data_IF_428180658062
#
_entry.id   IF_428180658062
#
_cell.length_a   1.000
_cell.length_b   1.000
_cell.length_c   1.000
_cell.angle_alpha   90.00
_cell.angle_beta   90.00
_cell.angle_gamma   90.00
#
_symmetry.space_group_name_H-M   'P 1'
#
loop_
_entity.id
_entity.type
_entity.pdbx_description
1 polymer ?
#
# COMPACT_ATOMS: atom_id res chain seq x y z
N UNK A 1 -17.46 -8.31 -1.59
CA UNK A 1 -16.77 -9.47 -0.88
C UNK A 1 -14.98 -9.43 -0.99
N UNK A 2 -14.72 -9.28 -0.12
CA UNK A 2 -12.91 -8.79 -0.22
C UNK A 2 -12.44 -10.41 0.15
N UNK A 3 -11.52 -10.53 -0.89
CA UNK A 3 -11.43 -11.94 -0.76
C UNK A 3 -10.03 -12.13 -0.16
N UNK A 4 -9.77 -13.39 1.16
CA UNK A 4 -8.74 -12.88 1.92
C UNK A 4 -7.82 -13.35 1.19
N UNK A 5 -7.13 -12.93 1.16
CA UNK A 5 -5.34 -12.58 0.46
C UNK A 5 -4.67 -14.10 1.47
N UNK A 6 -4.58 -15.44 0.60
CA UNK A 6 -3.41 -16.59 1.08
C UNK A 6 -2.31 -16.05 1.20
N UNK A 7 -1.57 -16.17 2.24
CA UNK A 7 -0.19 -15.83 2.38
C UNK A 7 0.61 -17.10 1.76
N UNK A 8 1.30 -16.80 1.26
CA UNK A 8 2.55 -17.74 0.58
C UNK A 8 3.40 -18.84 1.43
N UNK A 9 3.37 -19.76 1.10
CA UNK A 9 4.30 -21.07 1.89
C UNK A 9 5.87 -20.74 1.46
N UNK A 10 6.52 -20.17 2.70
CA UNK A 10 8.08 -20.13 2.64
C UNK A 10 8.37 -20.91 2.41
N UNK A 11 9.75 -20.50 1.31
CA UNK A 11 10.40 -21.88 0.93
C UNK A 11 11.83 -22.27 2.12
N UNK A 12 11.83 -23.39 2.17
CA UNK A 12 12.66 -24.01 2.68
C UNK A 12 12.43 -24.20 4.69
N UNK A 13 12.27 -25.57 4.56
CA UNK A 13 12.77 -26.35 5.51
C UNK A 13 13.77 -26.19 6.96
N UNK A 14 12.80 -25.95 8.23
CA UNK A 14 13.68 -26.23 9.51
C UNK A 14 12.86 -25.51 10.69
N UNK A 15 12.05 -25.58 11.12
CA UNK A 15 11.47 -25.84 12.60
C UNK A 15 10.14 -25.15 12.90
N UNK A 16 9.47 -26.48 13.81
CA UNK A 16 7.98 -26.33 14.24
C UNK A 16 8.07 -24.93 15.31
N UNK A 17 7.99 -24.31 14.42
CA UNK A 17 7.15 -22.84 14.98
C UNK A 17 6.29 -22.01 14.85
N UNK A 18 5.03 -22.07 15.30
CA UNK A 18 4.01 -21.67 15.09
C UNK A 18 3.54 -19.96 13.89
N UNK A 19 2.90 -20.78 13.22
CA UNK A 19 2.31 -19.29 12.58
C UNK A 19 2.04 -18.04 13.12
N UNK A 20 3.12 -17.29 12.14
CA UNK A 20 3.16 -15.52 12.77
C UNK A 20 1.72 -15.14 12.71
N UNK A 21 1.13 -14.83 14.39
CA UNK A 21 -0.25 -14.58 14.27
C UNK A 21 -0.61 -13.41 14.18
N UNK A 22 -1.02 -12.59 13.42
CA UNK A 22 -1.64 -11.41 12.70
C UNK A 22 -2.33 -11.35 13.49
N UNK A 23 -2.34 -9.78 14.48
CA UNK A 23 -3.82 -9.60 15.39
C UNK A 23 -5.15 -9.54 14.27
N UNK A 24 -5.88 -9.39 15.45
CA UNK A 24 -7.46 -9.13 14.40
C UNK A 24 -8.11 -8.23 14.82
N UNK A 25 -7.24 -7.31 15.69
CA UNK A 25 -7.64 -5.85 16.27
C UNK A 25 -6.05 -5.18 15.76
N UNK A 26 -6.18 -3.87 15.35
CA UNK A 26 -5.26 -2.64 15.33
C UNK A 26 -4.92 -2.43 17.33
N UNK A 27 -3.88 -2.36 17.29
CA UNK A 27 -3.22 -2.01 18.64
C UNK A 27 -3.46 -0.33 19.13
N UNK A 28 -3.34 0.42 17.73
CA UNK A 28 -3.64 1.27 18.14
C UNK A 28 -4.97 1.86 16.79
N UNK A 29 -6.00 1.72 17.42
CA UNK A 29 -7.67 2.22 16.40
C UNK A 29 -7.15 3.70 15.77
N UNK A 30 -8.27 3.98 14.87
CA UNK A 30 -8.56 5.62 14.60
C UNK A 30 -8.75 6.37 15.70
N UNK A 31 -8.57 7.46 15.89
CA UNK A 31 -9.06 8.71 16.58
C UNK A 31 -10.50 8.84 16.54
N UNK A 32 -11.61 8.46 17.21
CA UNK A 32 -13.02 8.40 16.98
C UNK A 32 -13.57 10.28 16.50
N UNK A 33 -14.49 10.54 15.87
CA UNK A 33 -14.63 11.91 15.66
C UNK A 33 -15.08 12.61 16.79
N UNK A 34 -15.37 11.83 17.73
CA UNK A 34 -16.26 12.40 18.94
C UNK A 34 -14.53 13.36 19.56
N UNK A 35 -13.68 12.10 19.62
CA UNK A 35 -12.55 13.00 19.92
C UNK A 35 -11.70 13.96 19.45
N UNK A 36 -12.38 14.56 18.25
CA UNK A 36 -11.38 15.25 17.69
C UNK A 36 -11.60 17.11 18.38
N UNK A 37 -10.19 17.36 18.30
CA UNK A 37 -10.21 19.03 18.10
C UNK A 37 -10.80 19.78 17.54
N UNK A 38 -11.10 21.12 17.37
CA UNK A 38 -11.51 21.64 16.03
C UNK A 38 -10.68 22.20 14.83
N UNK A 39 -8.93 21.87 15.44
CA UNK A 39 -8.34 22.04 14.35
C UNK A 39 -8.41 20.68 13.33
N UNK A 40 -8.11 19.21 13.82
CA UNK A 40 -8.54 17.85 13.92
C UNK A 40 -9.51 17.90 12.78
N UNK A 41 -10.77 18.38 13.35
CA UNK A 41 -11.97 18.41 12.58
C UNK A 41 -11.70 19.09 11.15
N UNK A 42 -11.33 20.66 10.90
CA UNK A 42 -11.29 21.03 10.10
C UNK A 42 -10.42 20.30 8.87
N UNK A 43 -9.35 19.55 9.21
CA UNK A 43 -8.63 19.32 8.37
C UNK A 43 -8.95 17.91 7.72
N UNK A 44 -9.57 17.14 9.08
CA UNK A 44 -9.86 15.78 8.58
C UNK A 44 -11.20 15.18 7.69
N UNK A 45 -11.76 16.57 8.24
CA UNK A 45 -13.58 16.03 7.71
C UNK A 45 -13.63 15.99 5.58
N UNK A 46 -12.38 16.33 5.16
CA UNK A 46 -11.86 16.51 3.44
C UNK A 46 -11.75 15.40 3.20
N UNK A 47 -11.46 14.56 4.14
CA UNK A 47 -10.76 13.18 3.71
C UNK A 47 -12.39 11.90 4.13
N UNK A 48 -13.25 12.98 4.92
CA UNK A 48 -14.35 11.60 5.12
C UNK A 48 -14.82 11.30 3.99
N UNK A 49 -14.78 9.71 3.42
CA UNK A 49 -15.31 9.09 2.46
C UNK A 49 -15.97 8.26 2.91
N UNK A 50 -17.84 8.35 2.42
CA UNK A 50 -18.81 7.26 2.83
C UNK A 50 -19.27 7.19 4.44
N UNK A 51 -18.67 7.92 4.91
CA UNK A 51 -19.07 8.61 6.61
C UNK A 51 -18.15 8.01 7.15
N UNK A 52 -16.68 8.02 6.91
CA UNK A 52 -16.09 7.67 7.78
C UNK A 52 -14.49 8.32 7.29
N UNK A 53 -13.34 8.68 7.89
CA UNK A 53 -12.05 9.09 7.21
C UNK A 53 -11.46 7.12 7.08
N UNK A 54 -10.27 7.40 6.25
CA UNK A 54 -9.37 6.11 5.86
C UNK A 54 -8.59 5.82 7.38
N UNK A 55 -8.57 4.77 7.71
CA UNK A 55 -8.12 4.59 9.44
C UNK A 55 -6.65 5.19 9.47
N UNK A 56 -5.68 4.44 8.02
CA UNK A 56 -4.65 5.05 8.42
C UNK A 56 -4.39 6.73 8.80
N UNK A 57 -5.30 7.85 8.02
CA UNK A 57 -5.15 9.01 8.57
C UNK A 57 -5.93 9.06 10.31
N UNK A 58 -6.91 8.11 10.16
CA UNK A 58 -7.48 8.72 11.51
C UNK A 58 -6.60 8.00 12.86
N UNK A 59 -5.82 7.06 12.16
CA UNK A 59 -4.79 6.43 13.76
C UNK A 59 -3.57 7.65 13.80
N UNK A 60 -3.38 8.15 13.01
CA UNK A 60 -2.09 9.22 12.72
C UNK A 60 -2.43 10.02 13.03
N UNK A 61 -3.84 10.34 13.19
CA UNK A 61 -4.63 12.00 13.94
C UNK A 61 -3.95 11.91 15.54
N UNK A 62 -3.90 10.72 15.96
CA UNK A 62 -3.68 10.28 17.73
C UNK A 62 -2.36 11.26 17.71
N UNK A 63 -2.04 11.14 16.72
CA UNK A 63 -0.66 11.99 16.84
C UNK A 63 -0.36 13.64 16.17
N UNK A 64 -0.91 14.32 16.90
CA UNK A 64 -1.03 15.47 15.26
C UNK A 64 -0.38 16.02 14.73
N UNK A 65 0.84 16.41 15.26
CA UNK A 65 2.06 17.33 14.77
C UNK A 65 2.86 16.47 13.92
N UNK A 66 2.90 14.69 14.22
CA UNK A 66 3.67 14.00 13.00
C UNK A 66 2.74 14.04 12.14
N UNK A 67 1.24 13.39 12.29
CA UNK A 67 0.36 13.16 11.28
C UNK A 67 0.24 14.58 10.33
N UNK A 68 0.43 15.91 10.07
CA UNK A 68 0.55 16.80 9.49
C UNK A 68 1.82 16.83 8.60
N UNK A 69 3.22 16.10 8.98
CA UNK A 69 3.91 16.20 8.25
C UNK A 69 4.34 15.35 7.86
N UNK A 70 3.75 13.73 8.31
CA UNK A 70 3.45 12.59 6.82
C UNK A 70 2.70 13.23 6.34
N UNK A 71 1.56 14.05 6.44
CA UNK A 71 0.94 14.26 5.45
C UNK A 71 1.20 14.92 3.93
N UNK A 72 1.88 15.75 4.74
CA UNK A 72 2.43 16.52 3.23
C UNK A 72 3.49 16.01 2.05
N UNK A 73 4.20 14.54 2.86
CA UNK A 73 4.91 13.93 2.16
C UNK A 73 4.01 12.80 1.18
N UNK A 74 3.04 12.26 2.06
CA UNK A 74 1.90 11.10 1.69
C UNK A 74 0.91 11.83 0.63
N UNK A 75 0.55 13.08 0.71
CA UNK A 75 -0.15 14.02 -0.44
C UNK A 75 0.97 14.60 -2.01
N UNK A 76 1.81 14.24 -1.79
CA UNK A 76 2.54 14.30 -2.85
C UNK A 76 2.91 12.94 -3.25
N UNK A 77 3.13 11.81 -2.93
CA UNK A 77 3.40 10.33 -3.03
C UNK A 77 2.09 10.15 -4.05
N UNK A 78 0.85 10.46 -2.94
CA UNK A 78 -0.68 9.78 -3.39
C UNK A 78 -1.44 10.94 -4.58
N UNK A 79 -1.01 12.23 -4.35
CA UNK A 79 -1.66 13.64 -5.10
C UNK A 79 -0.96 13.54 -6.67
N UNK A 80 -2.01 14.87 -6.87
CA UNK A 80 -1.47 15.48 -8.55
C UNK A 80 -0.30 15.77 -8.96
N UNK A 81 0.81 16.51 -7.38
CA UNK A 81 1.94 16.66 -7.58
C UNK A 81 3.19 15.82 -7.74
N UNK A 82 2.81 14.55 -7.83
CA UNK A 82 3.87 13.30 -8.69
C UNK A 82 3.93 13.09 -9.80
N UNK A 83 4.63 12.98 -10.00
CA UNK A 83 5.16 13.22 -12.00
C UNK A 83 4.58 11.37 -12.65
N UNK A 84 5.15 10.73 -11.38
CA UNK A 84 4.33 9.18 -11.62
C UNK A 84 3.03 9.22 -11.95
N UNK A 85 2.52 8.88 -13.21
CA UNK A 85 0.93 8.68 -12.94
C UNK A 85 0.47 7.98 -11.88
N UNK A 86 -0.97 7.86 -11.98
CA UNK A 86 -1.78 7.10 -10.85
C UNK A 86 -1.87 5.89 -11.15
N UNK A 87 -1.48 4.92 -12.31
CA UNK A 87 -1.84 3.80 -12.66
C UNK A 87 -0.37 2.97 -12.66
N UNK A 88 0.94 3.85 -12.38
CA UNK A 88 1.61 3.02 -12.21
C UNK A 88 2.36 2.91 -10.69
N UNK A 89 1.91 4.27 -10.32
CA UNK A 89 1.87 4.26 -8.69
C UNK A 89 1.48 2.78 -8.01
N UNK A 90 0.25 2.63 -8.16
CA UNK A 90 -0.80 1.65 -7.52
C UNK A 90 -0.23 0.58 -7.75
N UNK A 91 0.71 0.20 -8.92
CA UNK A 91 1.04 -1.25 -9.66
C UNK A 91 2.49 -1.15 -7.99
N UNK A 92 3.30 -0.35 -7.70
CA UNK A 92 4.18 -0.13 -6.98
C UNK A 92 4.14 -0.10 -5.11
N UNK A 93 2.71 0.25 -5.50
CA UNK A 93 2.18 0.62 -4.01
C UNK A 93 2.10 -0.51 -3.48
N UNK A 94 1.12 -1.51 -4.61
CA UNK A 94 0.18 -2.61 -4.39
C UNK A 94 1.19 -3.86 -4.14
N UNK A 95 2.59 -4.15 -5.31
CA UNK A 95 3.69 -4.78 -4.99
C UNK A 95 4.24 -4.44 -3.85
N UNK A 96 4.65 -3.73 -2.86
CA UNK A 96 5.50 -3.16 -1.90
C UNK A 96 4.45 -3.70 -0.59
N UNK A 97 3.22 -3.56 -0.94
CA UNK A 97 1.81 -4.16 0.17
C UNK A 97 2.09 -5.12 0.12
N UNK A 98 1.85 -6.22 -1.43
CA UNK A 98 2.55 -7.34 -1.19
C UNK A 98 3.54 -8.26 -0.12
N UNK A 99 4.62 -7.41 -0.88
CA UNK A 99 5.91 -7.99 -0.27
C UNK A 99 6.18 -7.38 1.22
N UNK A 100 5.52 -6.44 1.88
CA UNK A 100 5.38 -6.57 3.25
C UNK A 100 4.56 -7.10 4.16
N UNK A 101 4.07 -7.99 3.55
CA UNK A 101 2.43 -8.46 3.93
C UNK A 101 1.52 -7.58 4.54
N UNK A 102 1.25 -6.40 4.37
CA UNK A 102 0.38 -5.22 4.77
C UNK A 102 -0.63 -5.63 3.82
N UNK A 103 -1.83 -6.17 4.65
CA UNK A 103 -3.22 -6.56 4.40
C UNK A 103 -4.10 -5.31 4.27
N UNK A 104 -3.66 -4.09 5.24
CA UNK A 104 -5.18 -2.89 5.47
C UNK A 104 -4.27 -1.92 3.73
N UNK A 105 -2.91 -2.27 3.41
CA UNK A 105 -2.33 -1.40 2.53
C UNK A 105 -2.89 -2.23 0.85
N UNK A 106 -2.88 -3.07 0.92
CA UNK A 106 -3.40 -4.21 0.18
C UNK A 106 -4.44 -4.09 -0.18
N UNK A 107 -5.48 -3.80 0.55
CA UNK A 107 -6.88 -3.97 0.54
C UNK A 107 -7.55 -2.38 -0.03
N UNK A 108 -6.78 -1.35 0.64
CA UNK A 108 -7.18 0.13 0.00
C UNK A 108 -6.78 0.01 -1.24
N UNK A 109 -5.69 -0.27 -1.35
CA UNK A 109 -5.14 0.18 -2.64
C UNK A 109 -5.33 -0.75 -3.81
N UNK A 110 -6.06 -2.18 -3.58
CA UNK A 110 -6.62 -2.07 -4.65
C UNK A 110 -7.98 -1.65 -5.05
N UNK A 111 -8.96 -1.23 -4.06
CA UNK A 111 -9.60 0.15 -4.64
C UNK A 111 -9.07 1.52 -5.42
N UNK A 112 -7.72 2.22 -4.74
CA UNK A 112 -7.70 2.96 -5.80
C UNK A 112 -7.00 2.37 -7.27
N UNK A 113 -6.24 1.62 -6.99
CA UNK A 113 -5.67 0.96 -8.09
C UNK A 113 -6.52 0.84 -9.50
N UNK A 114 -8.06 0.15 -8.62
CA UNK A 114 -8.97 -0.03 -9.71
C UNK A 114 -9.36 1.14 -10.21
N UNK A 115 -9.62 2.42 -9.69
CA UNK A 115 -9.56 3.90 -9.96
C UNK A 115 -9.09 4.60 -11.12
N UNK A 116 -7.88 4.16 -10.76
CA UNK A 116 -6.37 4.48 -11.75
C UNK A 116 -6.43 3.69 -12.96
N UNK A 117 -7.63 2.84 -13.30
CA UNK A 117 -7.22 1.57 -14.22
C UNK A 117 -6.65 0.61 -14.38
N UNK A 118 -6.24 0.30 -13.16
CA UNK A 118 -5.70 -1.38 -13.10
C UNK A 118 -7.06 -2.54 -12.99
N UNK A 119 -6.81 -3.70 -13.68
CA UNK A 119 -7.51 -4.77 -13.84
C UNK A 119 -7.17 -5.82 -13.13
N UNK A 120 -8.47 -6.18 -12.32
CA UNK A 120 -8.43 -7.62 -11.42
C UNK A 120 -7.40 -8.57 -12.01
N UNK A 121 -6.97 -8.94 -13.55
CA UNK A 121 -5.91 -9.71 -14.29
C UNK A 121 -4.72 -9.04 -13.41
N UNK A 122 -4.19 -8.10 -13.79
CA UNK A 122 -3.21 -7.37 -13.21
C UNK A 122 -3.13 -7.39 -11.98
N UNK A 123 -4.02 -7.15 -11.01
CA UNK A 123 -4.07 -6.92 -9.40
C UNK A 123 -3.46 -8.55 -9.20
N UNK A 124 -4.07 -9.31 -9.88
CA UNK A 124 -3.63 -10.57 -9.46
C UNK A 124 -2.60 -11.14 -10.09
N UNK A 125 -1.70 -10.67 -10.78
CA UNK A 125 -0.43 -10.82 -11.55
C UNK A 125 0.57 -9.92 -10.77
N UNK A 126 0.05 -8.89 -9.77
CA UNK A 126 1.30 -8.34 -8.98
C UNK A 126 1.64 -9.25 -8.01
N UNK A 127 0.43 -10.20 -7.38
CA UNK A 127 1.35 -11.05 -6.26
C UNK A 127 2.31 -12.09 -6.84
N UNK A 128 2.45 -12.29 -8.22
CA UNK A 128 3.32 -13.73 -8.90
C UNK A 128 4.48 -13.23 -9.27
N UNK A 129 4.64 -11.28 -9.39
CA UNK A 129 6.04 -10.97 -9.27
C UNK A 129 6.19 -10.27 -11.06
N UNK A 130 7.30 -9.48 -11.26
CA UNK A 130 7.99 -8.89 -12.30
C UNK A 130 7.53 -9.66 -13.59
N UNK A 131 8.05 -11.26 -13.29
CA UNK A 131 8.21 -12.16 -14.37
C UNK A 131 6.94 -13.02 -14.40
N UNK A 132 6.02 -12.53 -14.61
CA UNK A 132 4.93 -13.04 -14.51
C UNK A 132 4.23 -13.16 -15.75
N UNK A 133 3.95 -14.02 -16.86
CA UNK A 133 3.50 -13.51 -18.24
C UNK A 133 2.16 -12.67 -18.16
N UNK A 134 2.29 -12.28 -19.02
CA UNK A 134 0.94 -10.84 -19.61
C UNK A 134 1.57 -9.48 -19.16
N UNK A 135 2.33 -8.92 -18.81
CA UNK A 135 2.83 -7.73 -18.31
C UNK A 135 3.06 -7.21 -19.45
N UNK A 136 2.62 -5.89 -19.64
CA UNK A 136 3.61 -4.63 -20.62
C UNK A 136 4.76 -4.69 -20.00
N UNK A 137 6.13 -4.41 -21.23
CA UNK A 137 7.31 -4.28 -20.83
C UNK A 137 7.59 -3.15 -19.58
N UNK A 138 7.38 -2.38 -19.06
CA UNK A 138 7.46 -1.02 -18.43
C UNK A 138 6.97 -1.74 -17.43
N UNK A 139 6.28 -1.89 -16.61
CA UNK A 139 4.95 -2.58 -15.87
C UNK A 139 5.79 -3.58 -15.08
N UNK A 140 6.60 -4.61 -16.07
CA UNK A 140 7.13 -5.32 -15.20
C UNK A 140 8.50 -4.82 -14.71
N UNK A 141 8.91 -3.92 -15.52
CA UNK A 141 10.56 -2.90 -15.15
C UNK A 141 9.86 -2.25 -13.74
N UNK A 142 8.88 -1.99 -13.92
CA UNK A 142 8.21 -1.37 -12.28
C UNK A 142 8.33 -2.16 -10.92
N UNK A 143 8.02 -2.98 -11.45
CA UNK A 143 7.37 -4.02 -10.29
C UNK A 143 8.98 -4.73 -9.94
N UNK A 144 9.56 -4.66 -10.54
CA UNK A 144 11.19 -5.15 -10.30
C UNK A 144 12.13 -4.20 -9.29
N UNK A 145 11.74 -2.83 -10.22
CA UNK A 145 12.71 -1.78 -9.11
C UNK A 145 11.88 -2.07 -7.64
N UNK A 146 10.78 -2.27 -7.92
CA UNK A 146 10.46 -2.35 -6.10
C UNK A 146 10.45 -3.15 -5.27
N UNK A 147 10.73 -5.15 -6.06
CA UNK A 147 11.64 -6.21 -6.29
C UNK A 147 13.35 -5.42 -5.81
N UNK A 148 13.72 -5.39 -5.98
CA UNK A 148 15.02 -4.81 -5.86
C UNK A 148 15.07 -3.66 -4.69
N UNK A 149 14.19 -2.80 -4.90
CA UNK A 149 14.59 -1.72 -3.66
C UNK A 149 14.05 -2.50 -2.29
N UNK A 150 13.38 -3.09 -2.58
CA UNK A 150 12.06 -3.83 -0.91
C UNK A 150 13.47 -5.17 -0.58
N UNK A 151 14.73 -5.98 -0.86
CA UNK A 151 14.83 -7.03 -0.97
C UNK A 151 16.42 -6.01 -0.52
N UNK A 152 17.25 -5.64 -1.68
CA UNK A 152 18.46 -4.96 -1.27
C UNK A 152 18.80 -3.52 -1.14
N UNK A 153 18.04 -2.40 -0.66
CA UNK A 153 17.77 -1.13 -1.09
C UNK A 153 18.78 -0.66 -2.26
N UNK A 154 18.58 -1.23 -3.65
CA UNK A 154 19.39 -1.09 -4.75
C UNK A 154 18.64 -1.50 -5.79
N UNK A 155 19.28 -0.38 -7.13
CA UNK A 155 18.21 -0.85 -8.13
C UNK A 155 19.37 -1.00 -9.21
N UNK A 156 19.46 -2.30 -9.96
CA UNK A 156 20.40 -2.69 -11.06
C UNK A 156 20.59 -2.20 -11.95
N UNK A 157 21.54 -1.94 -12.80
CA UNK A 157 21.72 -1.17 -13.93
C UNK A 157 20.96 -1.84 -14.79
N UNK A 158 20.83 -3.05 -14.83
CA UNK A 158 19.59 -3.48 -16.36
C UNK A 158 18.33 -3.11 -15.74
N UNK A 159 17.58 -3.13 -14.94
CA UNK A 159 16.64 -2.10 -14.39
C UNK A 159 16.47 -0.48 -14.42
N UNK A 160 17.57 -0.05 -14.15
CA UNK A 160 17.84 1.32 -14.40
C UNK A 160 17.73 1.81 -15.59
N UNK A 161 18.29 1.31 -16.45
CA UNK A 161 18.36 1.03 -18.18
C UNK A 161 17.70 0.60 -19.14
N UNK A 162 16.55 -0.13 -18.51
CA UNK A 162 15.20 -0.70 -19.01
C UNK A 162 13.88 0.53 -19.67
#
# INVERSE_FOLDING_TARGET
MVEKVQPRRAFSQGTKGGMAMKLSQPRIGPLAEAEWTDEQRKVLEPFHKEGRVYNVIGTLARHWEASKKFGVWGNHVMGNTSTLPPRERELLILRIGWLCQAEYEWGQHVVFGKAAGLTDAEIARIKAGPDAEGWEPFDATLLRAADELHKDAFISEATWAA
#
